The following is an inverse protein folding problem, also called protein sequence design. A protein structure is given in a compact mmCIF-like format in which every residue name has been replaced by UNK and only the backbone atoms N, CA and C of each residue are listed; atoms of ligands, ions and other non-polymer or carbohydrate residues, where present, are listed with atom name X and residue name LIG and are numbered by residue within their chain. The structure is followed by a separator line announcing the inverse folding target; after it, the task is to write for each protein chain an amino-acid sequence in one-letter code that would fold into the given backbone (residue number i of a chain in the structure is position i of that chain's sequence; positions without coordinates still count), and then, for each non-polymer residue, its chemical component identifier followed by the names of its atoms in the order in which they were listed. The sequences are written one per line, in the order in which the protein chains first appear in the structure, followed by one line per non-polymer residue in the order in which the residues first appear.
data_IF_494694911257
#
_entry.id   IF_494694911257
#
_cell.length_a   1.000
_cell.length_b   1.000
_cell.length_c   1.000
_cell.angle_alpha   90.00
_cell.angle_beta   90.00
_cell.angle_gamma   90.00
#
_symmetry.space_group_name_H-M   'P 1'
#
loop_
_entity.id
_entity.type
_entity.pdbx_description
1 polymer ?
#
# COMPACT_ATOMS: atom_id res chain seq x y z
N UNK A 1 -14.57 -20.45 -6.70
CA UNK A 1 -12.77 -20.14 -6.26
C UNK A 1 -12.70 -20.54 -4.76
N UNK A 2 -12.08 -21.32 -4.52
CA UNK A 2 -11.49 -21.52 -3.45
C UNK A 2 -10.96 -20.53 -2.33
N UNK A 3 -9.64 -19.99 -3.13
CA UNK A 3 -8.34 -18.87 -2.93
C UNK A 3 -8.34 -17.75 -3.56
N UNK A 4 -9.46 -17.24 -3.68
CA UNK A 4 -9.29 -16.04 -5.14
C UNK A 4 -8.52 -14.89 -4.81
N UNK A 5 -7.87 -14.59 -5.58
CA UNK A 5 -7.16 -13.46 -5.73
C UNK A 5 -7.51 -12.43 -6.11
N UNK A 6 -7.81 -11.35 -5.79
CA UNK A 6 -8.01 -10.31 -5.87
C UNK A 6 -7.34 -8.94 -6.68
N UNK A 7 -7.48 -8.48 -7.88
CA UNK A 7 -6.60 -7.85 -8.31
C UNK A 7 -7.47 -6.18 -9.14
N UNK A 8 -7.02 -5.22 -8.55
CA UNK A 8 -7.30 -4.14 -9.28
C UNK A 8 -6.69 -3.62 -10.21
N UNK A 9 -7.30 -3.55 -11.81
CA UNK A 9 -6.74 -2.37 -12.24
C UNK A 9 -7.23 -1.15 -12.35
N UNK A 10 -6.37 -0.13 -12.55
CA UNK A 10 -6.38 1.00 -12.70
C UNK A 10 -5.57 2.01 -14.11
N UNK A 11 -6.52 2.83 -14.09
CA UNK A 11 -5.96 3.99 -14.80
C UNK A 11 -6.47 4.97 -15.04
N UNK A 12 -5.82 6.39 -15.01
CA UNK A 12 -6.17 7.96 -14.62
C UNK A 12 -5.92 8.76 -15.51
N UNK A 13 -6.29 9.79 -15.84
CA UNK A 13 -6.29 10.73 -16.15
C UNK A 13 -6.60 11.89 -16.41
N UNK A 14 -5.91 13.15 -16.34
CA UNK A 14 -6.11 14.59 -16.05
C UNK A 14 -6.22 15.38 -14.29
N UNK A 15 -5.86 13.75 -13.72
CA UNK A 15 -6.03 14.13 -11.99
C UNK A 15 -4.98 13.21 -11.97
N UNK A 16 -4.83 13.87 -10.61
CA UNK A 16 -4.27 13.11 -9.45
C UNK A 16 -5.07 12.06 -8.54
N UNK A 17 -4.57 11.19 -8.42
CA UNK A 17 -5.95 10.74 -7.89
C UNK A 17 -5.36 9.16 -6.52
N UNK A 18 -6.15 8.81 -5.81
CA UNK A 18 -5.66 7.83 -4.69
C UNK A 18 -6.86 7.12 -4.85
N UNK A 19 -6.23 5.30 -4.22
CA UNK A 19 -7.13 4.66 -4.57
C UNK A 19 -6.93 4.13 -2.93
N UNK A 20 -8.09 4.02 -2.51
CA UNK A 20 -8.12 3.35 -0.63
C UNK A 20 -8.71 1.82 -1.11
N UNK A 21 -8.38 0.75 -0.30
CA UNK A 21 -9.53 -0.28 0.45
C UNK A 21 -9.40 0.16 1.75
N UNK A 22 -10.86 -0.48 2.22
CA UNK A 22 -11.32 -0.13 3.85
C UNK A 22 -10.46 0.68 4.16
N UNK A 23 -10.24 1.98 4.12
CA UNK A 23 -9.49 3.28 4.51
C UNK A 23 -7.97 3.11 4.23
N UNK A 24 -7.72 2.02 3.76
CA UNK A 24 -6.14 1.83 3.46
C UNK A 24 -5.81 2.33 2.55
N UNK A 25 -4.53 3.45 1.87
CA UNK A 25 -3.72 3.59 0.72
C UNK A 25 -3.23 2.41 0.16
N UNK A 26 -3.93 2.26 -1.64
CA UNK A 26 -3.37 1.36 -2.28
C UNK A 26 -2.27 2.15 -3.36
N UNK A 27 -2.68 2.78 -3.62
CA UNK A 27 -2.42 3.59 -4.82
C UNK A 27 -2.26 5.15 -4.67
N UNK A 28 -1.27 5.60 -4.50
CA UNK A 28 -0.73 6.83 -4.68
C UNK A 28 -0.01 7.69 -5.96
N UNK A 29 -0.80 8.46 -6.84
CA UNK A 29 -0.35 8.96 -7.61
C UNK A 29 -0.18 10.37 -7.72
N UNK A 30 0.81 10.74 -6.97
CA UNK A 30 1.26 12.14 -6.67
C UNK A 30 1.89 13.31 -7.99
N UNK A 31 1.39 14.05 -8.05
CA UNK A 31 2.06 14.91 -9.18
C UNK A 31 1.49 14.21 -10.56
N UNK A 32 0.34 13.70 -10.31
CA UNK A 32 -0.76 13.30 -11.97
C UNK A 32 0.54 13.13 -12.76
N UNK A 33 1.24 12.04 -12.63
CA UNK A 33 2.21 11.95 -13.43
C UNK A 33 0.92 11.08 -14.84
N UNK A 34 1.11 12.01 -16.22
CA UNK A 34 -0.10 11.51 -17.16
C UNK A 34 -0.56 9.85 -17.55
N UNK A 35 -1.61 9.59 -17.36
CA UNK A 35 -1.91 8.10 -17.79
C UNK A 35 -1.29 7.29 -16.90
N UNK A 36 -1.49 7.02 -15.68
CA UNK A 36 -0.76 6.48 -14.82
C UNK A 36 -1.63 4.87 -14.62
N UNK A 37 -1.38 3.61 -15.10
CA UNK A 37 -2.41 3.08 -14.74
C UNK A 37 -1.23 1.10 -14.56
N UNK A 38 -1.63 0.70 -14.00
CA UNK A 38 -1.36 -0.53 -13.00
C UNK A 38 -2.45 -1.76 -12.44
N UNK A 39 -1.70 -2.34 -11.74
CA UNK A 39 -2.66 -3.48 -11.17
C UNK A 39 -2.09 -3.57 -9.94
N UNK A 40 -2.90 -3.69 -8.94
CA UNK A 40 -2.38 -3.94 -7.24
C UNK A 40 -3.13 -5.24 -7.26
N UNK A 41 -2.78 -5.91 -6.39
CA UNK A 41 -3.20 -7.32 -5.67
C UNK A 41 -4.07 -6.56 -4.30
N UNK A 42 -4.83 -7.15 -4.16
CA UNK A 42 -5.79 -6.59 -2.72
C UNK A 42 -5.94 -7.24 -1.71
N UNK A 43 -5.49 -8.96 -1.48
CA UNK A 43 -5.20 -9.69 -0.85
C UNK A 43 -5.16 -9.30 0.51
N UNK A 44 -3.84 -8.45 0.19
CA UNK A 44 -2.73 -7.97 1.82
C UNK A 44 -3.96 -7.27 2.23
N UNK A 45 -4.65 -6.57 1.93
CA UNK A 45 -5.88 -5.85 2.41
C UNK A 45 -6.95 -6.06 2.82
N UNK A 46 -7.50 -7.60 2.13
CA UNK A 46 -8.72 -7.92 2.77
C UNK A 46 -8.65 -8.62 4.05
N UNK A 47 -9.49 -8.43 4.86
CA UNK A 47 -8.91 -9.05 6.19
C UNK A 47 -9.80 -10.43 6.48
N UNK A 48 -11.08 -10.40 5.51
CA UNK A 48 -11.51 -11.77 6.36
C UNK A 48 -12.77 -11.55 4.88
N UNK A 49 -13.92 -12.41 4.66
CA UNK A 49 -14.76 -13.02 3.71
C UNK A 49 -16.17 -11.49 4.17
N UNK A 50 -16.37 -10.64 2.92
CA UNK A 50 -17.72 -10.46 3.63
C UNK A 50 -17.62 -8.78 2.37
N UNK A 51 -18.39 -7.87 2.73
CA UNK A 51 -18.07 -6.32 2.23
C UNK A 51 -16.82 -5.94 2.23
N UNK A 52 -16.27 -5.68 0.99
CA UNK A 52 -15.41 -4.45 1.03
C UNK A 52 -15.37 -3.04 0.85
N UNK A 53 -14.45 -2.17 0.74
CA UNK A 53 -15.23 -0.68 0.65
C UNK A 53 -13.70 -0.46 -0.61
N UNK A 54 -14.21 0.05 -2.09
CA UNK A 54 -12.89 0.80 -2.37
C UNK A 54 -13.43 1.70 -2.50
N UNK A 55 -12.46 2.87 -2.40
CA UNK A 55 -12.82 4.80 -2.30
C UNK A 55 -11.73 5.45 -3.73
N UNK A 56 -11.97 5.86 -4.59
CA UNK A 56 -11.29 6.52 -5.66
C UNK A 56 -11.28 7.67 -5.20
N UNK A 57 -10.43 8.84 -4.92
CA UNK A 57 -10.11 10.01 -4.59
C UNK A 57 -9.41 10.89 -5.43
N UNK A 58 -10.38 11.84 -6.21
CA UNK A 58 -9.85 12.55 -7.48
C UNK A 58 -9.58 13.81 -6.38
N UNK A 59 -7.76 14.27 -7.28
CA UNK A 59 -7.27 15.75 -6.70
C UNK A 59 -7.37 16.50 -7.83
N UNK A 60 -7.15 17.99 -7.76
CA UNK A 60 -6.64 18.78 -8.56
C UNK A 60 -4.90 18.27 -8.93
N UNK A 61 -4.34 18.41 -10.15
CA UNK A 61 -3.50 18.38 -10.65
C UNK A 61 -2.70 19.95 -10.00
N UNK A 62 -1.25 19.57 -9.54
CA UNK A 62 -0.46 20.45 -9.07
C UNK A 62 -0.62 21.77 -9.92
N UNK A 63 -0.62 22.72 -9.20
CA UNK A 63 -1.12 24.02 -9.80
C UNK A 63 -2.29 24.51 -10.00
N UNK A 64 -3.13 23.65 -9.95
CA UNK A 64 -4.79 23.51 -10.35
C UNK A 64 -5.79 23.16 -8.57
N UNK A 65 -6.64 23.96 -8.92
CA UNK A 65 -7.70 24.29 -7.70
C UNK A 65 -8.89 23.61 -7.90
N UNK A 66 -9.24 22.82 -9.11
CA UNK A 66 -10.17 22.14 -9.29
C UNK A 66 -10.29 20.60 -10.07
N UNK A 67 -10.83 19.32 -9.72
CA UNK A 67 -10.65 18.74 -10.94
C UNK A 67 -11.30 19.08 -12.51
N UNK A 68 -10.35 18.73 -13.41
CA UNK A 68 -10.99 19.12 -14.54
C UNK A 68 -12.44 18.44 -15.02
N UNK A 69 -13.91 18.37 -15.17
CA UNK A 69 -14.48 17.97 -15.90
C UNK A 69 -14.23 16.87 -16.66
N UNK A 70 -13.16 16.71 -17.27
CA UNK A 70 -12.43 15.70 -18.04
C UNK A 70 -12.01 14.34 -17.57
N UNK A 71 -11.25 15.11 -16.43
CA UNK A 71 -10.93 13.67 -15.26
C UNK A 71 -11.28 12.75 -15.31
N UNK A 72 -10.39 11.52 -15.11
CA UNK A 72 -11.35 10.15 -14.87
C UNK A 72 -10.00 9.72 -14.54
N UNK A 73 -10.52 7.90 -13.42
CA UNK A 73 -10.27 6.92 -12.83
C UNK A 73 -11.16 6.07 -13.60
N UNK A 74 -10.31 4.85 -14.22
CA UNK A 74 -10.74 3.98 -14.89
C UNK A 74 -10.48 3.28 -13.75
N UNK A 75 -11.04 1.94 -13.18
CA UNK A 75 -10.90 1.00 -12.47
C UNK A 75 -11.81 -0.50 -12.92
N UNK A 76 -10.76 -1.74 -12.94
CA UNK A 76 -11.62 -2.95 -13.26
C UNK A 76 -11.41 -4.00 -11.69
N UNK A 77 -12.17 -4.55 -11.40
CA UNK A 77 -11.58 -5.43 -10.06
C UNK A 77 -12.07 -6.86 -10.78
N UNK A 78 -11.32 -8.05 -10.43
CA UNK A 78 -11.64 -9.26 -10.75
C UNK A 78 -10.84 -10.26 -9.97
N UNK A 79 -11.04 -11.37 -9.87
CA UNK A 79 -10.84 -12.39 -8.90
C UNK A 79 -10.42 -13.68 -9.82
N UNK A 80 -9.16 -13.99 -9.73
CA UNK A 80 -8.87 -14.90 -10.44
C UNK A 80 -7.89 -16.35 -9.15
N UNK A 81 -8.38 -17.28 -9.56
CA UNK A 81 -7.18 -18.73 -8.96
C UNK A 81 -6.29 -19.01 -9.30
N UNK A 82 -4.95 -19.53 -8.38
CA UNK A 82 -3.68 -19.87 -8.57
C UNK A 82 -4.07 -21.35 -9.34
N UNK A 83 -4.69 -22.20 -8.80
CA UNK A 83 -5.12 -23.31 -8.92
C UNK A 83 -5.62 -23.22 -10.40
N UNK A 84 -5.62 -22.54 -11.60
CA UNK A 84 -5.91 -22.27 -12.96
C UNK A 84 -5.17 -21.50 -13.80
N UNK A 85 -4.03 -21.13 -13.16
CA UNK A 85 -2.89 -20.47 -13.39
C UNK A 85 -3.12 -19.42 -13.55
N UNK A 86 -4.12 -18.46 -13.27
CA UNK A 86 -4.80 -17.20 -12.91
C UNK A 86 -5.64 -17.05 -14.76
N UNK A 87 -5.77 -17.88 -15.40
CA UNK A 87 -6.31 -18.23 -16.52
C UNK A 87 -7.92 -17.60 -16.29
N UNK A 88 -8.53 -18.07 -15.86
CA UNK A 88 -9.94 -17.42 -15.52
C UNK A 88 -10.18 -16.61 -14.23
N UNK A 89 -10.63 -15.58 -15.00
CA UNK A 89 -11.33 -14.20 -14.58
C UNK A 89 -12.56 -13.82 -14.30
N UNK A 90 -13.12 -14.06 -13.08
CA UNK A 90 -14.34 -13.14 -12.65
C UNK A 90 -14.04 -11.61 -12.19
N UNK A 91 -14.75 -11.18 -13.57
CA UNK A 91 -14.75 -9.78 -12.91
C UNK A 91 -16.23 -9.15 -12.04
N UNK A 92 -15.87 -8.33 -11.10
CA UNK A 92 -16.56 -8.02 -10.10
C UNK A 92 -17.24 -6.42 -10.51
N UNK A 93 -15.56 -5.95 -11.26
CA UNK A 93 -16.01 -4.57 -11.66
C UNK A 93 -15.47 -4.93 -13.03
N UNK A 94 -16.51 -4.19 -14.07
CA UNK A 94 -16.02 -4.56 -15.37
C UNK A 94 -14.43 -3.72 -15.47
N UNK A 95 -13.64 -3.82 -16.69
CA UNK A 95 -12.58 -3.13 -17.19
C UNK A 95 -13.13 -1.77 -17.69
N UNK A 96 -12.47 -0.88 -17.45
CA UNK A 96 -12.82 0.59 -18.38
C UNK A 96 -13.58 1.08 -17.29
N UNK A 97 -14.56 0.80 -15.72
CA UNK A 97 -15.38 1.23 -15.55
C UNK A 97 -14.79 2.81 -14.98
N UNK A 98 -15.31 3.70 -15.47
CA UNK A 98 -14.85 5.37 -15.17
C UNK A 98 -15.45 5.53 -14.37
N UNK A 99 -14.68 7.14 -13.15
CA UNK A 99 -15.55 7.57 -12.39
C UNK A 99 -16.66 7.96 -13.16
N UNK A 100 -17.96 8.07 -12.16
CA UNK A 100 -19.23 9.01 -12.46
C UNK A 100 -18.89 10.05 -12.98
N UNK A 101 -19.06 10.66 -13.90
CA UNK A 101 -19.17 12.45 -14.48
C UNK A 101 -19.61 13.17 -13.25
N UNK A 102 -20.83 12.34 -12.99
CA UNK A 102 -21.62 13.59 -11.99
C UNK A 102 -21.07 13.84 -10.31
N UNK A 103 -19.79 12.82 -10.44
CA UNK A 103 -19.32 13.22 -9.30
C UNK A 103 -18.49 14.60 -9.33
N UNK A 104 -17.57 15.09 -10.75
CA UNK A 104 -17.12 15.99 -10.94
C UNK A 104 -17.19 17.72 -11.21
N UNK A 105 -18.83 17.13 -11.13
CA UNK A 105 -19.54 18.82 -11.27
C UNK A 105 -20.45 18.79 -10.07
N UNK A 106 -20.65 19.77 -9.27
CA UNK A 106 -21.91 20.31 -8.62
C UNK A 106 -22.28 21.95 -9.28
N UNK A 107 -23.51 21.25 -9.05
CA UNK A 107 -24.45 22.48 -10.33
C UNK A 107 -23.41 22.93 -11.67
N UNK A 108 -22.86 22.32 -12.21
CA UNK A 108 -22.60 22.52 -13.23
C UNK A 108 -21.08 23.25 -13.19
N UNK A 109 -20.41 23.38 -11.76
CA UNK A 109 -19.28 23.73 -11.56
C UNK A 109 -18.19 22.69 -11.16
N UNK A 110 -17.18 22.50 -11.68
CA UNK A 110 -15.83 21.65 -11.05
C UNK A 110 -15.42 21.63 -9.71
N UNK A 111 -15.31 20.49 -9.07
CA UNK A 111 -15.70 20.55 -7.38
C UNK A 111 -13.83 20.60 -7.42
N UNK A 112 -12.93 20.68 -5.78
CA UNK A 112 -12.33 20.81 -5.79
C UNK A 112 -11.59 19.40 -5.01
N UNK A 113 -12.57 18.40 -5.42
CA UNK A 113 -11.89 17.36 -4.73
C UNK A 113 -13.30 16.43 -4.78
N UNK A 114 -13.09 15.08 -5.79
CA UNK A 114 -14.53 13.87 -5.90
C UNK A 114 -13.94 12.96 -5.29
N UNK A 115 -14.89 12.19 -5.16
CA UNK A 115 -14.72 10.57 -4.01
C UNK A 115 -15.51 9.37 -4.71
N UNK A 116 -15.63 8.49 -5.64
CA UNK A 116 -16.18 7.53 -6.02
C UNK A 116 -15.62 6.49 -4.84
N UNK A 117 -16.67 6.06 -4.51
CA UNK A 117 -16.85 5.09 -3.47
C UNK A 117 -17.59 3.46 -4.61
N UNK A 118 -16.86 2.74 -4.18
CA UNK A 118 -17.60 1.02 -4.87
C UNK A 118 -17.60 0.42 -4.26
N UNK A 119 -18.29 -0.73 -3.48
CA UNK A 119 -18.32 -1.73 -2.67
C UNK A 119 -18.26 -2.93 -3.56
N UNK A 120 -17.53 -4.33 -3.16
CA UNK A 120 -17.96 -5.69 -3.91
C UNK A 120 -17.33 -6.34 -2.07
N UNK A 121 -18.14 -8.28 -2.77
CA UNK A 121 -17.89 -8.88 -1.81
C UNK A 121 -16.50 -9.51 -2.26
N UNK A 122 -15.84 -9.85 -0.85
CA UNK A 122 -14.35 -10.26 -1.58
C UNK A 122 -15.32 -11.71 -0.44
N UNK A 123 -14.38 -13.03 -1.09
CA UNK A 123 -14.90 -14.63 -0.91
C UNK A 123 -13.75 -15.12 0.01
N UNK A 124 -12.76 -14.42 0.59
CA UNK A 124 -11.32 -15.21 1.42
C UNK A 124 -11.57 -16.16 2.44
N UNK A 125 -10.85 -17.20 2.30
CA UNK A 125 -11.20 -18.33 3.30
C UNK A 125 -10.17 -18.01 4.46
N UNK A 126 -10.14 -16.85 4.84
CA UNK A 126 -9.17 -16.54 6.24
C UNK A 126 -9.92 -15.37 6.96
N UNK A 127 -9.47 -15.85 7.97
CA UNK A 127 -9.46 -13.76 8.95
C UNK A 127 -7.96 -13.94 9.24
N UNK A 128 -7.70 -12.87 8.69
CA UNK A 128 -6.45 -12.14 8.94
C UNK A 128 -6.44 -11.16 10.10
N UNK A 129 -5.95 -11.26 11.51
CA UNK A 129 -6.01 -10.16 12.62
C UNK A 129 -5.65 -8.46 12.16
N UNK A 130 -6.82 -7.96 11.66
CA UNK A 130 -6.62 -6.16 11.49
C UNK A 130 -6.48 -5.95 12.73
N UNK A 131 -5.25 -5.91 13.19
CA UNK A 131 -4.88 -5.61 14.25
C UNK A 131 -5.20 -4.48 14.80
N UNK A 132 -4.97 -3.66 13.63
CA UNK A 132 -5.29 -1.78 14.09
C UNK A 132 -6.58 -1.68 14.53
N UNK A 133 -7.39 -2.13 14.29
CA UNK A 133 -9.25 -2.05 14.29
C UNK A 133 -9.62 -1.20 15.38
N UNK A 134 -9.29 -2.33 16.46
CA UNK A 134 -9.53 -1.66 17.66
C UNK A 134 -7.97 -0.79 18.46
N UNK A 135 -7.21 -0.19 17.61
CA UNK A 135 -6.20 0.39 18.26
C UNK A 135 -6.53 1.98 17.85
N UNK A 136 -5.48 2.61 18.49
CA UNK A 136 -5.78 3.98 19.31
C UNK A 136 -5.67 4.69 17.68
N UNK A 137 -6.25 5.83 17.95
CA UNK A 137 -5.94 7.50 16.94
C UNK A 137 -4.56 7.58 17.33
N UNK A 138 -3.93 7.50 16.52
CA UNK A 138 -2.21 7.84 16.64
C UNK A 138 -2.20 9.27 16.62
N UNK A 139 -3.20 10.34 15.87
CA UNK A 139 -2.89 11.76 16.52
C UNK A 139 -3.51 12.14 17.88
N UNK A 140 -4.03 11.56 18.45
CA UNK A 140 -4.03 11.71 19.91
C UNK A 140 -3.03 11.27 20.44
N UNK A 141 -1.79 10.28 20.25
CA UNK A 141 -0.70 10.37 21.14
C UNK A 141 0.34 11.77 20.79
N UNK A 142 0.91 12.03 22.30
CA UNK A 142 2.10 12.70 22.67
C UNK A 142 2.80 12.98 21.87
N UNK A 143 3.35 13.70 20.78
CA UNK A 143 4.17 14.12 19.59
C UNK A 143 4.34 12.47 19.03
N UNK A 144 3.46 11.97 18.50
CA UNK A 144 3.28 10.61 17.82
C UNK A 144 3.87 10.98 16.51
N UNK A 145 4.31 11.98 15.53
CA UNK A 145 5.34 12.14 14.30
C UNK A 145 6.53 11.73 14.80
N UNK A 146 7.01 12.42 16.09
CA UNK A 146 8.62 11.87 16.45
C UNK A 146 8.15 10.25 16.32
N UNK A 147 7.31 9.97 17.45
CA UNK A 147 7.38 8.56 17.32
C UNK A 147 7.76 7.64 16.65
N UNK A 148 6.33 7.63 15.43
CA UNK A 148 6.83 7.36 14.39
C UNK A 148 7.45 7.46 13.43
N UNK A 149 8.35 8.54 13.07
CA UNK A 149 9.97 8.36 12.54
C UNK A 149 11.11 7.83 13.25
N UNK A 150 11.07 8.01 15.08
CA UNK A 150 11.59 7.00 15.91
C UNK A 150 12.04 5.25 15.62
N UNK A 151 10.47 4.74 15.11
CA UNK A 151 10.09 3.50 14.74
C UNK A 151 10.96 3.20 13.33
N UNK A 152 10.68 4.11 12.60
CA UNK A 152 11.28 3.85 11.04
C UNK A 152 12.86 3.81 11.30
N UNK A 153 13.26 5.03 11.96
CA UNK A 153 14.78 4.94 12.36
C UNK A 153 15.28 3.93 12.57
N UNK A 154 14.30 3.21 13.81
CA UNK A 154 15.39 1.92 14.17
C UNK A 154 14.97 0.55 13.31
N UNK A 155 14.25 0.16 12.15
CA UNK A 155 13.93 -0.37 11.24
C UNK A 155 14.93 0.07 10.14
N UNK A 156 15.26 1.30 9.98
CA UNK A 156 16.27 1.36 8.54
C UNK A 156 17.79 1.09 9.40
N UNK A 157 17.87 1.33 10.30
CA UNK A 157 19.22 1.05 11.08
C UNK A 157 19.48 -0.64 11.59
N UNK A 158 18.20 -1.15 11.78
CA UNK A 158 18.65 -2.54 11.27
C UNK A 158 18.50 -3.30 10.41
N UNK A 159 18.82 -2.54 9.10
CA UNK A 159 18.41 -2.52 8.00
C UNK A 159 19.85 -2.67 7.30
N UNK A 160 20.78 -1.40 8.11
CA UNK A 160 21.87 -0.84 7.58
C UNK A 160 22.93 -2.19 8.14
N UNK A 161 22.57 -2.01 9.19
CA UNK A 161 23.21 -3.45 10.27
C UNK A 161 23.09 -4.75 9.43
N UNK A 162 22.24 -5.06 8.68
CA UNK A 162 22.21 -5.88 8.04
C UNK A 162 21.70 -7.06 8.66
N UNK A 163 20.93 -6.79 9.93
CA UNK A 163 21.15 -7.78 10.87
C UNK A 163 19.07 -8.17 10.58
N UNK A 164 19.21 -9.22 9.77
CA UNK A 164 17.79 -9.80 9.08
C UNK A 164 17.39 -10.38 10.30
N UNK A 165 17.58 -10.99 11.84
CA UNK A 165 16.74 -11.63 13.01
C UNK A 165 15.96 -10.61 13.26
N UNK A 166 16.72 -9.33 13.22
CA UNK A 166 16.08 -8.12 14.50
C UNK A 166 14.67 -7.74 13.57
N UNK A 167 14.72 -7.96 12.05
CA UNK A 167 14.20 -7.18 11.44
C UNK A 167 12.98 -8.52 10.86
N UNK A 168 13.10 -9.65 11.17
CA UNK A 168 11.94 -10.45 10.82
C UNK A 168 10.67 -10.38 12.57
N UNK A 169 11.87 -10.36 13.41
CA UNK A 169 10.97 -10.00 14.97
C UNK A 169 10.02 -8.73 14.88
N UNK A 170 10.88 -7.64 13.89
CA UNK A 170 9.55 -6.66 13.84
C UNK A 170 8.48 -6.86 12.83
N UNK A 171 8.81 -7.40 11.56
CA UNK A 171 7.87 -8.16 10.41
C UNK A 171 6.66 -9.09 10.76
N UNK A 172 7.24 -9.44 12.06
CA UNK A 172 6.51 -11.17 11.89
C UNK A 172 4.85 -10.66 11.57
N UNK A 173 4.65 -9.75 12.26
CA UNK A 173 2.50 -9.59 11.97
C UNK A 173 2.62 -9.86 10.86
N UNK A 174 3.22 -8.87 10.17
CA UNK A 174 3.39 -8.28 8.67
C UNK A 174 3.46 -9.68 8.01
N UNK A 175 4.36 -10.55 8.05
CA UNK A 175 4.70 -11.65 7.62
C UNK A 175 3.68 -12.73 7.35
N UNK A 176 3.12 -12.94 8.86
CA UNK A 176 2.00 -13.75 9.21
C UNK A 176 0.90 -12.98 8.39
N UNK A 177 0.59 -12.00 8.18
CA UNK A 177 -0.75 -11.60 7.28
C UNK A 177 -0.67 -12.12 5.98
N UNK A 178 0.51 -11.66 5.22
CA UNK A 178 0.81 -11.19 3.99
C UNK A 178 0.60 -12.97 3.51
N UNK A 179 1.43 -14.15 4.51
CA UNK A 179 1.21 -15.50 4.18
C UNK A 179 0.01 -16.08 3.81
N UNK A 180 -0.51 -15.53 4.82
CA UNK A 180 -2.15 -16.48 5.00
C UNK A 180 -3.25 -15.52 4.37
N UNK A 181 -3.16 -14.21 3.55
CA UNK A 181 -4.01 -13.82 2.20
C UNK A 181 -3.09 -13.83 1.11
N UNK A 182 -1.91 -14.33 0.80
CA UNK A 182 -1.81 -14.91 -0.19
C UNK A 182 -1.58 -16.51 -0.64
N UNK A 183 -2.72 -17.17 0.43
CA UNK A 183 -1.74 -18.53 0.44
C UNK A 183 -0.74 -18.92 0.51
N UNK A 184 0.30 -18.37 1.14
CA UNK A 184 1.56 -19.11 1.08
C UNK A 184 1.55 -20.11 1.71
N UNK A 185 3.28 -21.08 1.16
CA UNK A 185 3.08 -22.57 1.71
C UNK A 185 4.76 -21.98 2.45
N UNK A 186 4.64 -22.89 3.15
CA UNK A 186 5.82 -22.75 4.11
C UNK A 186 7.07 -22.64 3.26
N UNK A 187 7.24 -23.38 2.28
CA UNK A 187 8.02 -23.10 1.25
C UNK A 187 8.01 -21.50 1.20
N UNK A 188 7.06 -21.58 0.54
CA UNK A 188 7.16 -19.70 -0.06
C UNK A 188 7.37 -18.71 0.94
N UNK A 189 6.99 -19.02 2.34
CA UNK A 189 7.33 -18.04 3.49
C UNK A 189 8.94 -18.17 3.53
N UNK A 190 9.46 -18.91 3.58
CA UNK A 190 10.77 -19.18 3.58
C UNK A 190 11.61 -18.51 2.73
N UNK A 191 10.91 -18.76 1.29
CA UNK A 191 11.79 -18.12 0.21
C UNK A 191 11.59 -16.66 0.22
N UNK A 192 10.17 -15.96 0.83
CA UNK A 192 10.25 -14.42 1.19
C UNK A 192 11.30 -14.22 2.09
N UNK A 193 11.46 -14.75 2.87
CA UNK A 193 12.07 -14.39 4.48
C UNK A 193 13.95 -14.60 3.62
N UNK A 194 13.87 -15.30 2.57
CA UNK A 194 15.64 -15.61 1.88
C UNK A 194 15.88 -13.94 0.73
N UNK A 195 14.91 -13.80 0.40
CA UNK A 195 14.92 -13.00 -0.54
C UNK A 195 15.13 -11.41 -0.06
N UNK A 196 14.41 -11.83 0.97
CA UNK A 196 14.77 -10.35 1.82
C UNK A 196 15.83 -9.94 3.05
N UNK A 197 16.53 -11.35 3.18
CA UNK A 197 17.67 -11.50 3.60
C UNK A 197 18.89 -11.13 3.05
N UNK A 198 19.09 -11.57 1.81
CA UNK A 198 19.67 -10.99 0.42
C UNK A 198 19.33 -10.17 0.01
N UNK A 199 18.55 -9.31 0.18
CA UNK A 199 18.47 -7.69 -0.06
C UNK A 199 19.24 -7.58 1.02
N UNK A 200 18.73 -6.85 2.27
CA UNK A 200 19.72 -6.25 3.60
C UNK A 200 20.89 -6.83 3.75
N UNK A 201 21.37 -7.87 3.03
CA UNK A 201 22.70 -8.62 3.29
C UNK A 201 23.36 -8.09 1.74
N UNK A 202 22.99 -7.25 1.23
CA UNK A 202 23.46 -7.03 -0.31
C UNK A 202 23.94 -8.31 -0.90
N UNK A 203 23.38 -9.42 -0.77
CA UNK A 203 23.57 -10.54 -2.16
C UNK A 203 22.66 -10.35 -3.00
N UNK A 204 23.04 -10.84 -4.26
CA UNK A 204 21.86 -10.77 -5.41
C UNK A 204 20.80 -11.20 -5.45
N UNK A 205 20.12 -10.19 -5.25
CA UNK A 205 18.21 -11.05 -5.73
C UNK A 205 18.07 -10.62 -7.08
N UNK A 206 18.13 -12.20 -7.80
CA UNK A 206 18.09 -12.50 -8.91
C UNK A 206 19.84 -12.25 -9.30
N UNK A 207 19.11 -11.18 -10.66
CA UNK A 207 20.96 -10.96 -11.34
C UNK A 207 21.36 -9.72 -10.97
N UNK A 208 21.12 -9.00 -9.72
CA UNK A 208 21.29 -7.86 -9.13
C UNK A 208 21.43 -7.75 -7.92
N UNK A 209 22.30 -6.88 -7.84
CA UNK A 209 22.80 -6.41 -6.17
C UNK A 209 22.26 -5.11 -5.84
N UNK A 210 21.42 -5.10 -4.86
CA UNK A 210 20.77 -4.02 -4.34
C UNK A 210 21.18 -2.86 -2.97
N UNK A 211 21.26 -1.75 -2.64
CA UNK A 211 21.59 -1.00 -2.04
C UNK A 211 20.67 -0.38 -1.14
N UNK A 212 20.63 -0.17 0.23
CA UNK A 212 19.84 0.67 0.84
C UNK A 212 19.69 2.21 0.59
N UNK A 213 19.07 2.74 0.36
CA UNK A 213 19.38 4.20 0.25
C UNK A 213 19.48 5.01 1.07
N UNK A 214 20.21 6.20 0.78
CA UNK A 214 20.23 7.14 2.54
C UNK A 214 19.18 7.96 3.02
N UNK A 215 18.78 8.22 3.48
CA UNK A 215 17.51 8.54 4.10
C UNK A 215 17.69 10.21 4.91
N UNK A 216 17.16 11.29 4.36
CA UNK A 216 16.71 12.65 5.30
C UNK A 216 15.36 12.14 6.17
N UNK A 217 15.33 11.70 7.24
CA UNK A 217 14.30 11.65 8.11
C UNK A 217 13.11 13.11 8.47
N UNK A 218 14.01 14.07 8.26
CA UNK A 218 13.76 15.41 8.76
C UNK A 218 12.80 16.10 7.06
N UNK A 219 12.65 15.74 6.24
CA UNK A 219 12.35 15.61 5.07
C UNK A 219 11.33 14.45 4.80
N UNK A 220 11.50 13.38 5.66
CA UNK A 220 10.46 12.82 5.75
C UNK A 220 9.05 13.22 6.04
N UNK A 221 7.86 12.43 5.67
CA UNK A 221 6.43 13.04 5.44
C UNK A 221 5.81 11.61 6.50
N UNK A 222 4.91 12.11 7.50
CA UNK A 222 4.21 10.81 7.92
C UNK A 222 2.78 10.87 7.64
N UNK A 223 2.32 9.91 6.69
CA UNK A 223 0.64 9.52 6.51
C UNK A 223 0.19 8.87 7.33
N UNK A 224 -1.09 9.29 7.62
CA UNK A 224 -2.38 8.75 8.44
C UNK A 224 -3.38 8.09 8.05
N UNK A 225 -3.46 6.97 8.08
CA UNK A 225 -5.07 5.95 7.65
C UNK A 225 -5.96 5.42 8.45
N UNK A 226 -7.59 4.60 7.68
CA UNK A 226 -7.95 4.43 8.30
C UNK A 226 -8.19 4.62 9.91
N UNK A 227 -9.15 5.99 9.88
CA UNK A 227 -9.44 6.89 11.16
C UNK A 227 -7.79 7.44 11.50
N UNK A 228 -7.03 7.35 11.53
CA UNK A 228 -5.79 7.72 11.68
C UNK A 228 -5.20 6.50 12.86
N UNK A 229 -5.46 5.27 12.72
CA UNK A 229 -4.63 4.01 13.37
C UNK A 229 -3.70 2.98 12.45
N UNK A 230 -3.70 3.96 11.41
CA UNK A 230 -2.41 3.01 10.81
C UNK A 230 -1.58 4.51 10.13
N UNK A 231 -0.47 4.48 10.12
CA UNK A 231 0.80 5.14 10.06
C UNK A 231 1.06 4.18 8.71
N UNK A 232 2.51 5.50 7.55
CA UNK A 232 3.33 5.28 7.10
C UNK A 232 4.54 6.27 6.90
N UNK A 233 5.54 6.18 6.34
CA UNK A 233 6.18 7.28 6.42
C UNK A 233 7.00 7.32 5.11
N UNK A 234 6.76 8.36 4.13
CA UNK A 234 7.19 8.84 2.65
C UNK A 234 8.61 9.40 2.67
N UNK A 235 9.52 9.14 1.85
CA UNK A 235 10.41 10.19 1.78
C UNK A 235 10.29 11.64 0.90
N UNK A 236 11.17 12.40 0.98
CA UNK A 236 10.95 13.91 -0.10
C UNK A 236 11.07 13.34 -1.35
N UNK A 237 11.86 12.40 -2.54
CA UNK A 237 11.73 11.93 -3.02
C UNK A 237 10.40 11.08 -3.63
N UNK A 238 9.69 10.92 -2.82
CA UNK A 238 8.54 9.79 -2.76
C UNK A 238 8.74 8.30 -3.10
N UNK A 239 9.82 7.95 -2.28
CA UNK A 239 9.80 6.57 -1.90
C UNK A 239 9.72 6.09 -0.72
N UNK A 240 9.22 4.59 -0.36
CA UNK A 240 9.56 4.73 0.91
C UNK A 240 10.47 4.48 1.30
N UNK A 241 11.17 4.90 3.02
CA UNK A 241 11.83 4.78 3.63
C UNK A 241 13.55 3.44 3.53
N UNK A 242 12.64 2.36 3.55
CA UNK A 242 13.12 1.23 3.10
C UNK A 242 13.53 0.79 1.59
N UNK A 243 14.00 1.65 0.61
CA UNK A 243 14.24 1.67 -0.70
C UNK A 243 15.78 1.31 -0.83
N UNK A 244 15.55 0.31 -2.15
CA UNK A 244 17.43 -0.04 -2.38
C UNK A 244 17.07 -0.19 -3.63
N UNK A 245 18.38 0.30 -4.22
CA UNK A 245 18.97 0.30 -5.78
C UNK A 245 19.85 -0.41 -5.68
N UNK A 246 20.06 -0.87 -6.92
CA UNK A 246 21.54 -1.93 -8.02
C UNK A 246 22.49 -0.40 -8.43
N UNK A 247 21.75 0.74 -8.47
CA UNK A 247 22.71 1.70 -9.10
C UNK A 247 22.35 2.95 -8.78
N UNK A 248 23.10 3.78 -8.13
CA UNK A 248 22.21 5.20 -7.75
C UNK A 248 21.70 6.14 -8.77
N UNK A 249 22.16 5.77 -9.76
CA UNK A 249 21.60 6.71 -11.08
C UNK A 249 20.06 5.87 -11.60
N UNK A 250 19.66 4.41 -10.55
CA UNK A 250 18.39 4.06 -11.43
C UNK A 250 17.20 4.86 -11.10
N UNK A 251 16.31 5.06 -11.92
CA UNK A 251 14.96 5.27 -11.33
C UNK A 251 13.80 4.41 -10.61
N UNK A 252 14.27 3.06 -10.78
CA UNK A 252 13.50 2.05 -10.02
C UNK A 252 14.44 1.51 -8.78
N UNK A 253 13.69 0.51 -8.15
CA UNK A 253 14.43 -0.14 -7.25
C UNK A 253 13.42 -1.27 -6.31
N UNK A 254 14.08 -1.61 -5.07
CA UNK A 254 13.16 -2.47 -4.57
C UNK A 254 13.05 -1.89 -3.44
N UNK A 255 11.45 -2.18 -2.72
CA UNK A 255 11.10 -1.57 -1.58
C UNK A 255 10.60 -2.52 -0.19
N UNK A 256 10.63 -2.26 0.91
CA UNK A 256 10.12 -2.93 1.81
C UNK A 256 9.44 -2.19 2.41
N UNK A 257 7.81 -1.87 1.81
CA UNK A 257 6.92 -1.59 2.45
C UNK A 257 6.17 -1.88 4.09
N UNK A 258 6.39 -0.54 4.67
CA UNK A 258 6.16 -0.41 6.01
C UNK A 258 4.83 0.24 5.95
N UNK A 259 4.08 -0.47 6.98
CA UNK A 259 2.98 -0.02 7.85
C UNK A 259 3.24 0.13 9.15
N UNK A 260 2.73 1.02 9.88
CA UNK A 260 2.73 0.90 11.44
C UNK A 260 1.43 0.74 11.75
N UNK A 261 1.06 0.32 13.33
CA UNK A 261 0.04 0.89 14.12
C UNK A 261 0.49 1.03 15.84
N UNK A 262 -0.46 1.67 16.47
CA UNK A 262 0.13 1.78 18.07
C UNK A 262 -0.43 0.61 18.93
N UNK A 263 0.04 0.04 19.29
CA UNK A 263 -0.42 -0.69 20.48
C UNK A 263 -0.19 -0.15 21.66
N UNK A 264 -1.56 -0.19 22.21
CA UNK A 264 -1.79 0.71 23.54
C UNK A 264 -0.87 0.05 24.65
N UNK A 265 -1.34 -1.63 24.53
CA UNK A 265 -0.87 -2.78 25.78
C UNK A 265 0.50 -2.17 25.56
N UNK A 266 1.71 -2.52 24.51
CA UNK A 266 2.57 -2.54 24.40
C UNK A 266 3.19 -1.05 24.60
N UNK A 267 2.78 0.07 24.37
CA UNK A 267 2.72 1.12 24.25
C UNK A 267 3.92 1.38 23.01
N UNK A 268 3.80 0.96 21.66
CA UNK A 268 4.68 1.28 21.24
C UNK A 268 4.08 0.64 19.46
N UNK A 269 4.78 1.29 18.10
CA UNK A 269 4.18 1.05 17.22
C UNK A 269 5.05 -0.56 16.80
N UNK A 270 3.65 -1.43 16.12
CA UNK A 270 4.58 -2.67 15.14
C UNK A 270 4.44 -2.15 13.53
N UNK A 271 5.03 -2.92 13.05
CA UNK A 271 4.56 -3.46 11.98
C UNK A 271 3.33 -3.77 11.44
N UNK A 272 2.62 -3.92 10.30
CA UNK A 272 1.48 -4.59 10.00
C UNK A 272 1.38 -4.60 8.53
#
# INVERSE_FOLDING_TARGET
MKEPFYHLTYAGSDCTFKIYLNGILLVDNIDGVPDNAGTQLLNLFIAKKGKQLLNVELLPNKGTAVVPATAYVEIGLYAADQANDFKEKTYLIKEGTKTPPQLLLVNNVPVPKANWVVEFDAAVPYVAEAFWKNDTDISKLDQYQERIIAAYVQLYETVKEGNAFRLFESLHRSFTRINTSLYETEKGNQDNQRIIEDLIKRRPVGNRVFALQEVDFKSCKVRLYDDRRVADVLRSDGNPVLFFKAKETDTSGAAIDVRLTYVASENKFVVI
#
